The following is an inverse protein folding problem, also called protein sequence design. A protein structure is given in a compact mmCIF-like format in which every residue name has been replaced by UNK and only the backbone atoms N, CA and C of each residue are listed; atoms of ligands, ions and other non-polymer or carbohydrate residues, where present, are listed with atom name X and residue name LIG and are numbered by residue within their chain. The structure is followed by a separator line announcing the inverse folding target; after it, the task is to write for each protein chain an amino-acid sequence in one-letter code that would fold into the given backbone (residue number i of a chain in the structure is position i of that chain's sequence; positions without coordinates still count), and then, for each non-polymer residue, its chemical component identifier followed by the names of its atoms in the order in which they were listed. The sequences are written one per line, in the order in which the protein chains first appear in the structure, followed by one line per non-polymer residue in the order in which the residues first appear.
data_IF_787937384793
#
_entry.id   IF_787937384793
#
_cell.length_a   1.000
_cell.length_b   1.000
_cell.length_c   1.000
_cell.angle_alpha   90.00
_cell.angle_beta   90.00
_cell.angle_gamma   90.00
#
_symmetry.space_group_name_H-M   'P 1'
#
loop_
_entity.id
_entity.type
_entity.pdbx_description
1 polymer ?
#
# COMPACT_ATOMS: atom_id res chain seq x y z
N UNK A 1 2.28 17.93 21.34
CA UNK A 1 0.85 17.96 20.48
C UNK A 1 0.74 16.44 20.04
N UNK A 2 -0.05 15.87 20.90
CA UNK A 2 -0.14 14.17 20.30
C UNK A 2 -0.35 14.22 19.05
N UNK A 3 0.06 13.32 18.30
CA UNK A 3 0.28 13.32 16.91
C UNK A 3 -1.10 13.03 16.27
N UNK A 4 -2.67 12.74 17.02
CA UNK A 4 -3.83 12.68 16.19
C UNK A 4 -4.22 14.36 16.01
N UNK A 5 -3.50 14.84 17.19
CA UNK A 5 -4.33 16.66 17.13
C UNK A 5 -3.32 17.37 16.06
N UNK A 6 -1.96 16.47 16.02
CA UNK A 6 -1.34 17.55 15.01
C UNK A 6 -1.59 17.13 13.70
N UNK A 7 -1.93 15.98 13.33
CA UNK A 7 -2.70 15.66 12.02
C UNK A 7 -4.09 16.43 11.72
N UNK A 8 -5.03 16.04 12.26
CA UNK A 8 -6.41 16.82 12.38
C UNK A 8 -6.32 18.57 12.36
N UNK A 9 -5.23 18.88 13.02
CA UNK A 9 -4.61 20.82 13.14
C UNK A 9 -4.07 21.23 11.66
N UNK A 10 -3.81 19.98 11.05
CA UNK A 10 -2.98 20.23 9.46
C UNK A 10 -3.41 20.07 8.97
N UNK A 11 -4.52 19.04 8.51
CA UNK A 11 -5.56 18.58 8.11
C UNK A 11 -6.68 19.85 8.02
N UNK A 12 -6.80 20.68 8.75
CA UNK A 12 -7.67 21.79 8.88
C UNK A 12 -7.43 23.19 8.18
N UNK A 13 -5.88 22.95 7.98
CA UNK A 13 -5.17 24.38 7.21
C UNK A 13 -5.19 24.08 5.60
N UNK A 14 -5.51 22.72 5.33
CA UNK A 14 -5.07 21.97 4.05
C UNK A 14 -6.28 22.15 3.06
N UNK A 15 -6.49 23.04 1.63
CA UNK A 15 -7.82 23.01 1.19
C UNK A 15 -8.37 21.48 1.26
N UNK A 16 -9.91 21.09 0.95
CA UNK A 16 -10.16 19.85 0.92
C UNK A 16 -9.57 18.98 0.26
N UNK A 17 -9.54 19.40 -1.45
CA UNK A 17 -8.84 18.69 -2.86
C UNK A 17 -7.67 18.18 -2.18
N UNK A 18 -6.85 19.00 -1.89
CA UNK A 18 -5.52 18.61 -1.33
C UNK A 18 -5.17 18.24 -0.13
N UNK A 19 -5.78 17.41 0.65
CA UNK A 19 -5.87 16.95 1.88
C UNK A 19 -5.16 15.27 1.58
N UNK A 20 -5.98 14.88 0.34
CA UNK A 20 -5.19 13.47 -0.11
C UNK A 20 -3.81 13.18 -0.49
N UNK A 21 -3.60 14.61 -1.14
CA UNK A 21 -1.89 15.12 -1.36
C UNK A 21 -1.54 14.54 -0.21
N UNK A 22 -1.53 15.25 0.94
CA UNK A 22 -0.86 15.19 2.34
C UNK A 22 -0.99 13.71 2.79
N UNK A 23 -2.01 12.95 3.34
CA UNK A 23 -2.19 11.49 3.21
C UNK A 23 -0.84 10.96 2.34
N UNK A 24 -0.99 11.22 1.10
CA UNK A 24 -0.09 10.12 0.34
C UNK A 24 1.91 10.77 0.73
N UNK A 25 1.81 11.69 0.89
CA UNK A 25 2.79 12.38 1.13
C UNK A 25 3.42 11.70 2.82
N UNK A 26 2.85 11.59 4.02
CA UNK A 26 2.96 10.86 4.57
C UNK A 26 3.45 9.44 4.69
N UNK A 27 2.39 8.73 3.67
CA UNK A 27 2.87 7.09 3.57
C UNK A 27 3.98 6.74 2.89
N UNK A 28 4.20 8.02 1.79
CA UNK A 28 5.33 7.65 0.88
C UNK A 28 6.92 7.93 1.86
N UNK A 29 6.81 8.60 2.99
CA UNK A 29 7.45 9.15 4.28
C UNK A 29 7.99 7.90 5.12
N UNK A 30 6.70 6.98 5.08
CA UNK A 30 6.64 5.63 6.27
C UNK A 30 6.80 4.78 5.20
N UNK A 31 6.93 4.64 3.72
CA UNK A 31 7.24 3.91 3.04
C UNK A 31 8.83 4.00 3.08
N UNK A 32 8.91 5.34 2.24
CA UNK A 32 10.76 5.23 2.54
C UNK A 32 11.42 5.14 3.46
N UNK A 33 10.93 5.21 4.64
CA UNK A 33 11.31 4.62 6.02
C UNK A 33 11.39 3.01 6.36
N UNK A 34 10.90 2.43 5.81
CA UNK A 34 10.98 0.70 5.79
C UNK A 34 12.03 0.67 4.74
N UNK A 35 11.57 1.05 3.56
CA UNK A 35 12.49 0.70 2.90
C UNK A 35 14.46 0.76 2.89
N UNK A 36 14.23 1.77 3.68
CA UNK A 36 15.95 2.43 4.87
C UNK A 36 16.10 1.42 5.32
N UNK A 37 15.40 0.87 6.07
CA UNK A 37 15.18 -0.06 7.43
C UNK A 37 15.51 -1.23 6.63
N UNK A 38 14.98 -2.05 5.97
CA UNK A 38 14.68 -2.99 5.66
C UNK A 38 15.82 -3.68 4.32
N UNK A 39 15.42 -2.85 3.41
CA UNK A 39 16.14 -3.05 2.32
C UNK A 39 17.59 -2.17 2.17
N UNK A 40 17.72 -1.37 2.87
CA UNK A 40 18.88 -0.35 2.79
C UNK A 40 18.72 0.55 1.72
N UNK A 41 17.59 0.58 1.16
CA UNK A 41 17.78 1.89 0.15
C UNK A 41 16.62 2.91 0.71
N UNK A 42 17.70 4.29 0.15
CA UNK A 42 17.69 5.56 0.59
C UNK A 42 16.83 6.25 -0.44
N UNK A 43 15.56 6.48 -0.43
CA UNK A 43 15.00 7.38 -1.59
C UNK A 43 15.57 8.83 -1.04
N UNK A 44 15.61 9.62 -2.42
CA UNK A 44 15.59 10.94 -2.28
C UNK A 44 14.22 11.68 -2.12
N UNK A 45 14.11 12.62 -1.38
CA UNK A 45 12.74 13.38 -0.87
C UNK A 45 12.13 13.87 -2.27
N UNK A 46 12.23 14.13 -3.44
CA UNK A 46 11.72 14.56 -4.48
C UNK A 46 11.33 13.53 -5.24
N UNK A 47 11.47 12.00 -5.28
CA UNK A 47 11.14 11.01 -5.63
C UNK A 47 9.89 10.46 -4.74
N UNK A 48 10.06 10.74 -3.19
CA UNK A 48 9.26 10.45 -2.01
C UNK A 48 7.43 11.04 -2.99
N UNK A 49 7.94 12.56 -2.68
CA UNK A 49 6.98 13.49 -3.75
C UNK A 49 6.28 13.30 -4.67
N UNK A 50 6.83 12.96 -5.67
CA UNK A 50 6.65 12.32 -7.18
C UNK A 50 5.86 11.30 -7.06
N UNK A 51 6.08 10.13 -5.92
CA UNK A 51 5.21 8.78 -6.03
C UNK A 51 4.03 9.50 -5.25
N UNK A 52 4.07 10.13 -4.13
CA UNK A 52 3.23 10.83 -3.84
C UNK A 52 1.85 11.25 -4.65
N UNK A 53 2.61 12.57 -5.18
CA UNK A 53 1.60 13.17 -6.40
C UNK A 53 1.11 11.85 -7.63
N UNK A 54 1.80 11.03 -8.00
CA UNK A 54 1.59 10.09 -8.70
C UNK A 54 0.00 9.52 -8.40
N UNK A 55 0.42 8.72 -7.18
CA UNK A 55 -0.55 7.92 -6.15
C UNK A 55 -1.86 8.87 -6.09
N UNK A 56 -1.25 9.88 -6.05
CA UNK A 56 -2.81 10.86 -5.64
C UNK A 56 -3.41 10.87 -6.63
N UNK A 57 -3.39 11.26 -7.65
CA UNK A 57 -3.50 11.27 -9.64
C UNK A 57 -4.17 10.10 -9.48
N UNK A 58 -4.13 8.83 -9.24
CA UNK A 58 -4.05 7.49 -9.69
C UNK A 58 -5.42 7.45 -8.55
N UNK A 59 -5.63 7.57 -7.69
CA UNK A 59 -6.66 7.76 -6.60
C UNK A 59 -7.93 9.20 -7.25
N UNK A 60 -7.82 9.72 -7.80
CA UNK A 60 -8.42 10.83 -7.93
C UNK A 60 -9.23 9.98 -9.85
N UNK A 61 -8.44 9.42 -10.65
CA UNK A 61 -9.20 8.99 -11.74
C UNK A 61 -8.14 7.32 -11.85
N UNK A 62 -9.45 6.56 -10.92
CA UNK A 62 -8.67 5.38 -11.32
C UNK A 62 -8.74 4.74 -12.69
N UNK A 63 -7.90 5.23 -13.46
CA UNK A 63 -7.88 4.64 -15.13
C UNK A 63 -7.67 3.65 -14.94
N UNK A 64 -8.72 2.22 -14.93
CA UNK A 64 -8.80 1.07 -15.44
C UNK A 64 -8.68 -0.12 -14.09
N UNK A 65 -9.41 0.20 -13.04
CA UNK A 65 -9.62 -1.12 -12.52
C UNK A 65 -10.90 -1.84 -13.26
N UNK A 66 -10.04 -3.13 -13.65
CA UNK A 66 -11.18 -4.18 -13.84
C UNK A 66 -12.36 -3.91 -12.42
N UNK A 67 -13.41 -4.02 -12.77
CA UNK A 67 -14.85 -3.90 -11.50
C UNK A 67 -14.63 -5.54 -10.84
N UNK A 68 -13.91 -6.13 -12.33
CA UNK A 68 -13.48 -8.23 -11.31
C UNK A 68 -12.74 -7.92 -10.47
N UNK A 69 -13.21 -7.87 -9.12
CA UNK A 69 -12.43 -8.65 -8.13
C UNK A 69 -12.73 -10.10 -8.95
N UNK A 70 -11.40 -10.54 -9.24
CA UNK A 70 -11.26 -12.04 -9.47
C UNK A 70 -11.84 -12.70 -8.79
N UNK A 71 -13.04 -13.30 -8.87
CA UNK A 71 -13.56 -14.02 -7.83
C UNK A 71 -12.54 -15.76 -7.62
N UNK A 72 -12.45 -15.73 -6.43
CA UNK A 72 -11.89 -16.81 -6.24
C UNK A 72 -11.63 -18.06 -7.10
N UNK A 73 -11.25 -18.94 -7.54
CA UNK A 73 -11.00 -20.30 -8.13
C UNK A 73 -11.83 -21.30 -7.97
N UNK A 74 -12.36 -21.68 -8.78
CA UNK A 74 -13.81 -22.74 -8.29
C UNK A 74 -12.87 -23.45 -7.18
N UNK A 75 -13.17 -23.80 -6.47
CA UNK A 75 -12.55 -24.91 -5.09
C UNK A 75 -11.96 -24.06 -4.36
N UNK A 76 -11.85 -22.53 -4.43
CA UNK A 76 -11.16 -22.08 -3.19
C UNK A 76 -11.64 -21.99 -2.00
N UNK A 77 -10.84 -22.76 -0.88
CA UNK A 77 -11.64 -22.74 0.24
C UNK A 77 -11.23 -22.15 1.53
N UNK A 78 -10.73 -20.77 0.97
CA UNK A 78 -10.16 -19.64 1.81
C UNK A 78 -11.42 -19.35 2.34
N UNK A 79 -11.11 -18.91 3.77
CA UNK A 79 -12.22 -18.85 4.64
C UNK A 79 -12.56 -17.06 4.48
N UNK A 80 -14.04 -17.02 4.45
CA UNK A 80 -14.11 -15.06 4.23
C UNK A 80 -13.52 -14.13 4.70
N UNK A 81 -12.63 -14.61 5.67
CA UNK A 81 -12.10 -13.48 6.48
C UNK A 81 -10.75 -14.25 6.99
N UNK A 82 -9.68 -13.23 7.56
CA UNK A 82 -8.15 -13.56 7.62
C UNK A 82 -8.60 -14.59 9.12
N UNK A 83 -7.74 -15.84 9.63
CA UNK A 83 -7.67 -16.93 10.45
C UNK A 83 -6.31 -17.05 10.70
N UNK A 84 -6.31 -17.20 11.98
CA UNK A 84 -4.90 -16.60 12.69
C UNK A 84 -4.20 -18.31 12.55
N UNK A 85 -3.20 -18.86 11.56
CA UNK A 85 -2.86 -19.94 11.40
C UNK A 85 -2.81 -20.95 13.11
N UNK A 86 -2.76 -21.97 12.55
CA UNK A 86 -2.55 -22.94 14.00
C UNK A 86 -0.65 -22.85 14.61
N UNK A 87 -0.87 -23.54 16.24
CA UNK A 87 0.27 -23.40 16.28
C UNK A 87 1.37 -24.22 15.52
N UNK A 88 2.88 -23.86 15.03
CA UNK A 88 3.82 -24.21 14.46
C UNK A 88 3.70 -24.13 12.58
N UNK A 89 2.32 -23.84 12.43
CA UNK A 89 2.16 -22.81 11.03
C UNK A 89 2.52 -21.89 11.16
N UNK A 90 2.90 -21.08 9.72
CA UNK A 90 2.91 -19.92 9.16
C UNK A 90 2.08 -19.49 7.67
N UNK A 91 1.11 -18.91 7.64
CA UNK A 91 0.13 -17.95 6.66
C UNK A 91 0.84 -17.13 6.10
N UNK A 92 1.20 -17.55 4.88
CA UNK A 92 2.01 -16.72 3.99
C UNK A 92 0.40 -16.23 2.67
N UNK A 93 0.73 -15.24 2.85
CA UNK A 93 0.23 -14.37 1.35
C UNK A 93 0.64 -14.77 0.37
N UNK A 94 0.13 -15.84 -0.52
CA UNK A 94 0.19 -15.94 -1.62
C UNK A 94 0.11 -15.02 -2.99
N UNK A 95 -0.94 -14.36 -2.71
CA UNK A 95 -0.66 -12.59 -3.40
C UNK A 95 0.68 -11.83 -3.47
N UNK A 96 1.61 -12.16 -2.80
CA UNK A 96 2.70 -11.15 -2.69
C UNK A 96 3.99 -12.61 -4.20
N UNK A 97 3.30 -13.51 -4.07
CA UNK A 97 4.40 -14.31 -5.03
C UNK A 97 4.42 -13.78 -6.65
N UNK A 98 5.52 -13.13 -7.03
CA UNK A 98 5.76 -13.42 -8.18
C UNK A 98 5.94 -14.31 -9.07
N UNK A 99 5.35 -14.99 -10.21
CA UNK A 99 5.48 -16.24 -10.77
C UNK A 99 6.90 -15.59 -11.67
N UNK A 100 7.81 -16.21 -10.79
CA UNK A 100 9.17 -16.62 -11.52
C UNK A 100 9.34 -17.68 -12.12
N UNK A 101 8.21 -18.14 -13.56
CA UNK A 101 8.30 -19.21 -14.23
C UNK A 101 9.30 -19.60 -14.73
N UNK A 102 10.14 -20.40 -13.74
CA UNK A 102 11.52 -21.73 -14.54
C UNK A 102 10.39 -22.21 -15.39
N UNK A 103 10.65 -22.53 -16.55
CA UNK A 103 10.24 -23.36 -17.93
C UNK A 103 11.42 -24.23 -17.37
N UNK A 104 11.07 -25.35 -17.28
CA UNK A 104 12.06 -26.68 -17.45
C UNK A 104 11.81 -27.16 -19.02
N UNK A 105 12.64 -26.96 -19.25
CA UNK A 105 12.79 -28.31 -20.85
C UNK A 105 12.26 -29.45 -20.93
#
# INVERSE_FOLDING_TARGET
MPLLEWVSATLNQIEKERKGLFIYCLHGLWLSKNKFLFENENLAPETILERAATSFAEALFPMNSPSSIQEPPIGSQSPNGWRIPPPGRYKINVDAASNNGVKEE
#
